data_IF_059859306297
#
_entry.id   IF_059859306297
#
_cell.length_a   1.000
_cell.length_b   1.000
_cell.length_c   1.000
_cell.angle_alpha   90.00
_cell.angle_beta   90.00
_cell.angle_gamma   90.00
#
_symmetry.space_group_name_H-M   'P 1'
#
loop_
_entity.id
_entity.type
_entity.pdbx_description
1 polymer ?
#
# COMPACT_ATOMS: atom_id res chain seq x y z
N UNK A 1 -6.97 -10.78 -9.51
CA UNK A 1 -7.03 -9.88 -10.86
C UNK A 1 -8.24 -8.25 -9.73
N UNK A 2 -9.00 -8.20 -8.82
CA UNK A 2 -9.30 -7.61 -8.42
C UNK A 2 -8.80 -6.38 -6.59
N UNK A 3 -7.13 -7.32 -6.99
CA UNK A 3 -6.29 -5.17 -6.08
C UNK A 3 -5.98 -4.75 -7.03
N UNK A 4 -5.99 -5.54 -8.55
CA UNK A 4 -4.99 -4.83 -9.28
C UNK A 4 -5.72 -3.29 -9.87
N UNK A 5 -7.02 -3.36 -9.64
CA UNK A 5 -8.17 -2.49 -9.55
C UNK A 5 -7.56 -0.83 -9.08
N UNK A 6 -7.46 -1.46 -7.49
CA UNK A 6 -6.54 -0.68 -6.53
C UNK A 6 -5.33 0.37 -6.90
N UNK A 7 -4.79 -1.44 -7.56
CA UNK A 7 -2.89 -0.89 -7.56
C UNK A 7 -3.36 0.21 -8.82
N UNK A 8 -3.85 0.07 -9.94
CA UNK A 8 -3.74 1.68 -10.60
C UNK A 8 -3.77 2.64 -10.22
N UNK A 9 -4.69 2.73 -9.44
CA UNK A 9 -4.81 4.10 -8.82
C UNK A 9 -3.31 4.80 -7.93
N UNK A 10 -2.47 3.64 -7.11
CA UNK A 10 -1.16 3.82 -6.59
C UNK A 10 -0.34 3.91 -8.08
N UNK A 11 -0.54 3.17 -9.16
CA UNK A 11 0.58 3.44 -10.13
C UNK A 11 0.30 4.70 -10.84
N UNK A 12 -0.95 5.29 -11.16
CA UNK A 12 -1.20 6.68 -11.29
C UNK A 12 -0.32 7.99 -10.69
N UNK A 13 -0.16 7.24 -9.06
CA UNK A 13 -0.05 8.48 -7.97
C UNK A 13 1.90 8.57 -8.86
N UNK A 14 2.34 7.49 -8.81
CA UNK A 14 3.55 7.38 -9.07
C UNK A 14 3.73 7.97 -10.48
N UNK A 15 2.93 7.87 -11.43
CA UNK A 15 3.19 8.18 -12.84
C UNK A 15 3.05 9.70 -12.75
N UNK A 16 2.11 10.77 -11.68
CA UNK A 16 2.44 11.70 -11.31
C UNK A 16 3.56 12.65 -10.84
N UNK A 17 3.78 11.92 -10.20
CA UNK A 17 5.18 12.11 -9.31
C UNK A 17 6.70 11.97 -10.33
N UNK A 18 6.59 11.48 -11.16
CA UNK A 18 7.76 10.76 -11.60
C UNK A 18 7.89 10.41 -13.31
N UNK A 19 6.60 10.54 -13.49
CA UNK A 19 7.14 10.15 -14.75
C UNK A 19 6.70 8.48 -15.15
N UNK A 20 7.03 7.67 -14.51
CA UNK A 20 6.90 6.37 -14.30
C UNK A 20 6.06 5.96 -13.87
N UNK A 21 5.46 4.29 -14.03
CA UNK A 21 4.15 3.63 -13.05
C UNK A 21 4.64 2.57 -12.65
N UNK A 22 5.52 2.23 -12.67
CA UNK A 22 6.24 1.17 -11.30
C UNK A 22 7.91 1.53 -11.13
N UNK A 23 8.34 2.02 -11.81
CA UNK A 23 10.01 2.95 -11.85
C UNK A 23 9.89 4.00 -10.97
N UNK A 24 9.22 4.46 -10.37
CA UNK A 24 9.38 6.02 -9.73
C UNK A 24 10.90 6.24 -9.49
N UNK A 25 11.71 7.14 -9.95
CA UNK A 25 12.65 7.50 -9.57
C UNK A 25 12.70 8.64 -8.70
N UNK A 26 11.70 8.72 -7.85
CA UNK A 26 11.10 9.51 -6.88
C UNK A 26 12.02 10.28 -5.87
N UNK A 27 12.39 9.18 -5.01
CA UNK A 27 13.31 9.71 -4.14
C UNK A 27 14.84 10.44 -4.75
N UNK A 28 15.54 11.47 -4.07
CA UNK A 28 16.84 11.60 -4.48
C UNK A 28 17.97 11.96 -3.39
N UNK A 29 19.12 11.58 -3.17
CA UNK A 29 20.31 12.22 -2.08
C UNK A 29 19.60 13.24 -1.76
N UNK A 30 19.06 13.48 -0.55
CA UNK A 30 18.66 14.68 -0.23
C UNK A 30 17.16 14.92 0.21
N UNK A 31 16.26 13.97 -0.36
CA UNK A 31 15.00 14.44 -0.42
C UNK A 31 14.17 13.90 -1.61
N UNK A 32 13.84 14.44 -2.90
CA UNK A 32 12.78 13.91 -3.38
C UNK A 32 13.10 14.77 -4.61
N UNK A 33 12.72 14.21 -6.27
CA UNK A 33 12.77 14.64 -7.01
C UNK A 33 12.26 15.85 -7.04
N UNK A 34 11.00 16.48 -7.32
CA UNK A 34 9.94 17.59 -7.16
C UNK A 34 8.73 17.55 -5.86
N UNK A 35 7.99 18.90 -6.27
CA UNK A 35 7.01 18.79 -5.39
C UNK A 35 5.69 17.67 -5.16
N UNK A 36 5.02 17.68 -5.01
CA UNK A 36 3.54 16.89 -5.73
C UNK A 36 3.07 18.16 -6.51
N UNK A 37 2.28 17.68 -7.64
CA UNK A 37 1.57 18.47 -8.27
C UNK A 37 0.21 18.77 -7.86
N UNK A 38 -0.23 20.28 -8.24
CA UNK A 38 -1.29 20.45 -7.40
C UNK A 38 -2.37 20.07 -8.35
N UNK A 39 -2.64 19.33 -9.57
CA UNK A 39 -3.21 18.71 -10.40
C UNK A 39 -2.72 17.44 -11.06
N UNK A 40 -3.72 16.60 -10.51
CA UNK A 40 -3.34 15.12 -11.74
C UNK A 40 -3.64 15.47 -13.15
N UNK A 41 -2.55 14.11 -13.47
CA UNK A 41 -2.17 14.41 -15.19
C UNK A 41 -3.47 13.74 -14.96
N UNK A 42 -4.53 13.98 -16.31
CA UNK A 42 -5.68 13.11 -16.81
C UNK A 42 -4.93 12.74 -18.25
N UNK A 43 -5.25 11.50 -18.19
CA UNK A 43 -5.30 10.45 -19.37
C UNK A 43 -5.63 11.40 -20.66
N UNK A 44 -5.56 11.09 -21.81
CA UNK A 44 -5.65 11.49 -23.65
C UNK A 44 -6.04 10.39 -23.78
N UNK A 45 -7.31 10.23 -24.77
CA UNK A 45 -8.15 9.65 -25.29
C UNK A 45 -6.82 8.75 -26.10
N UNK A 46 -6.89 7.19 -26.69
CA UNK A 46 -5.91 6.65 -27.34
C UNK A 46 -6.68 5.52 -28.65
N UNK A 47 -6.07 4.94 -28.84
CA UNK A 47 -6.35 4.34 -30.33
C UNK A 47 -6.04 2.78 -29.15
N UNK A 48 -6.37 2.67 -28.04
CA UNK A 48 -6.18 1.76 -27.17
C UNK A 48 -7.70 2.06 -26.30
N UNK A 49 -8.09 3.33 -25.82
CA UNK A 49 -8.63 3.76 -24.85
C UNK A 49 -9.81 4.49 -25.55
N UNK A 50 -11.25 4.36 -25.82
CA UNK A 50 -12.35 5.22 -26.29
C UNK A 50 -12.01 5.90 -25.67
N UNK A 51 -13.21 7.16 -25.49
CA UNK A 51 -13.15 8.72 -25.09
C UNK A 51 -14.14 7.95 -23.54
N UNK A 52 -15.27 7.18 -24.13
CA UNK A 52 -15.90 6.86 -22.78
C UNK A 52 -15.14 6.06 -21.37
N UNK A 53 -14.07 5.48 -21.87
CA UNK A 53 -13.22 4.48 -21.02
C UNK A 53 -12.22 5.72 -20.47
N UNK A 54 -11.67 6.74 -21.46
CA UNK A 54 -10.94 8.00 -20.85
C UNK A 54 -11.65 9.01 -19.98
N UNK A 55 -13.48 9.15 -20.12
CA UNK A 55 -13.98 9.59 -19.21
C UNK A 55 -13.50 9.34 -17.96
N UNK A 56 -14.38 7.82 -17.90
CA UNK A 56 -14.69 6.96 -16.42
C UNK A 56 -13.28 6.78 -15.64
N UNK A 57 -12.04 6.95 -16.40
CA UNK A 57 -10.46 7.37 -15.69
C UNK A 57 -10.42 8.34 -15.21
N UNK A 58 -10.25 9.32 -15.99
CA UNK A 58 -10.76 11.03 -15.43
C UNK A 58 -11.76 11.10 -14.52
N UNK A 59 -12.66 10.31 -14.10
CA UNK A 59 -13.71 10.89 -12.87
C UNK A 59 -13.33 11.04 -12.14
N UNK A 60 -12.28 10.41 -11.43
CA UNK A 60 -11.69 10.91 -9.93
C UNK A 60 -10.46 11.93 -10.04
N UNK A 61 -9.54 12.30 -10.93
CA UNK A 61 -9.08 13.06 -11.54
C UNK A 61 -8.76 14.84 -11.59
N UNK A 62 -9.61 14.86 -10.43
CA UNK A 62 -10.07 16.58 -10.58
C UNK A 62 -9.26 17.10 -9.18
N UNK A 63 -8.82 18.02 -9.11
CA UNK A 63 -7.90 18.73 -7.78
C UNK A 63 -6.13 18.03 -7.53
N UNK A 64 -5.88 18.01 -6.34
CA UNK A 64 -4.28 17.80 -6.46
C UNK A 64 -4.28 16.37 -6.15
N UNK A 65 -2.78 16.00 -6.24
CA UNK A 65 -2.38 14.68 -6.11
C UNK A 65 -2.80 14.47 -4.62
N UNK A 66 -2.43 15.34 -4.40
CA UNK A 66 -2.91 15.32 -2.30
C UNK A 66 -4.37 14.94 -2.24
N UNK A 67 -5.42 15.25 -2.86
CA UNK A 67 -7.11 14.93 -3.12
C UNK A 67 -7.01 13.88 -3.93
N UNK A 68 -6.44 13.26 -4.71
CA UNK A 68 -6.59 12.18 -5.22
C UNK A 68 -6.11 10.61 -4.15
N UNK A 69 -4.67 11.24 -3.39
CA UNK A 69 -4.19 9.87 -2.67
C UNK A 69 -5.46 10.10 -1.19
N UNK A 70 -6.43 11.52 -0.31
CA UNK A 70 -7.13 11.64 0.46
C UNK A 70 -8.33 10.60 -0.21
N UNK A 71 -8.60 10.50 -1.14
CA UNK A 71 -10.05 10.09 -2.08
C UNK A 71 -9.78 8.58 -1.68
N UNK A 72 -8.66 8.16 -2.40
CA UNK A 72 -8.32 6.53 -2.26
C UNK A 72 -8.27 6.15 -1.15
N UNK A 73 -7.60 7.21 0.15
CA UNK A 73 -7.86 6.61 1.53
C UNK A 73 -8.92 6.22 2.07
N UNK A 74 -9.85 7.02 1.51
CA UNK A 74 -11.11 7.19 2.34
C UNK A 74 -11.99 5.91 1.74
N UNK A 75 -11.73 5.27 0.41
CA UNK A 75 -12.82 4.23 -0.27
C UNK A 75 -11.97 2.75 0.17
N UNK A 76 -10.68 2.94 -0.01
CA UNK A 76 -9.84 2.21 0.47
C UNK A 76 -9.89 0.74 1.51
N UNK A 77 -10.25 1.02 2.53
CA UNK A 77 -10.85 0.15 3.93
C UNK A 77 -12.10 -0.73 3.23
N UNK A 78 -13.12 -0.38 2.66
CA UNK A 78 -14.21 -0.85 1.83
C UNK A 78 -13.54 -2.26 0.97
N UNK A 79 -12.77 -1.95 0.02
CA UNK A 79 -12.17 -2.85 -0.69
C UNK A 79 -11.33 -3.72 -0.01
N UNK A 80 -10.68 -3.90 0.72
CA UNK A 80 -9.77 -4.51 1.93
C UNK A 80 -10.82 -5.42 3.02
N UNK A 81 -12.07 -4.84 3.26
CA UNK A 81 -13.24 -5.70 3.49
C UNK A 81 -13.81 -6.56 2.79
N UNK A 82 -13.83 -6.16 1.29
CA UNK A 82 -14.47 -6.94 -0.15
C UNK A 82 -13.44 -8.22 -0.39
N UNK A 83 -12.05 -7.69 -0.17
CA UNK A 83 -11.37 -9.08 -0.27
C UNK A 83 -11.33 -10.07 1.04
N UNK A 84 -11.37 -9.86 2.12
CA UNK A 84 -11.47 -10.46 3.11
C UNK A 84 -13.02 -11.60 3.14
N UNK A 85 -13.98 -10.65 3.07
CA UNK A 85 -15.70 -11.13 2.23
C UNK A 85 -15.29 -12.71 1.25
N UNK A 86 -13.99 -12.51 0.53
CA UNK A 86 -14.40 -13.03 -0.57
C UNK A 86 -13.39 -13.90 -0.30
N UNK A 87 -11.87 -13.66 0.27
CA UNK A 87 -11.06 -14.96 0.81
C UNK A 87 -11.35 -15.72 2.14
N UNK A 88 -10.79 -14.68 3.32
CA UNK A 88 -10.39 -15.18 4.59
C UNK A 88 -11.39 -16.21 5.53
N UNK A 89 -12.75 -16.23 4.95
CA UNK A 89 -13.43 -17.36 5.37
C UNK A 89 -13.78 -18.36 3.95
N UNK A 90 -13.11 -18.28 3.23
CA UNK A 90 -13.49 -19.08 1.91
C UNK A 90 -12.54 -20.09 2.13
N UNK A 91 -13.11 -21.87 2.51
CA UNK A 91 -12.87 -23.05 2.46
C UNK A 91 -11.49 -23.59 1.40
N UNK A 92 -11.79 -23.35 0.19
CA UNK A 92 -10.71 -23.71 -0.11
C UNK A 92 -9.82 -22.71 -0.27
N UNK A 93 -9.69 -21.18 -0.03
CA UNK A 93 -8.35 -20.65 0.40
C UNK A 93 -7.87 -21.02 1.23
N UNK A 94 -8.54 -20.88 2.76
CA UNK A 94 -8.30 -21.72 3.87
C UNK A 94 -7.57 -23.33 3.58
N UNK A 95 -8.45 -24.05 3.31
CA UNK A 95 -7.77 -25.76 2.58
C UNK A 95 -6.30 -25.81 1.74
N UNK A 96 -5.84 -24.57 1.16
CA UNK A 96 -4.50 -24.50 0.41
C UNK A 96 -3.63 -23.88 1.25
N UNK A 97 -4.09 -23.06 2.67
CA UNK A 97 -2.96 -22.06 3.00
C UNK A 97 -2.36 -22.38 4.79
N UNK A 98 -3.85 -23.04 5.28
CA UNK A 98 -3.93 -22.87 6.92
C UNK A 98 -2.80 -24.08 6.64
N UNK A 99 -1.77 -24.50 7.64
CA UNK A 99 -0.56 -25.50 7.65
C UNK A 99 0.17 -25.62 6.81
N UNK A 100 0.38 -24.92 5.59
CA UNK A 100 0.88 -25.21 4.17
C UNK A 100 2.23 -23.93 4.35
N UNK A 101 3.69 -24.56 4.13
CA UNK A 101 4.82 -23.88 4.41
C UNK A 101 5.03 -23.20 5.97
N UNK A 102 4.70 -23.94 7.06
CA UNK A 102 5.40 -23.46 7.62
C UNK A 102 6.86 -23.37 8.44
N UNK A 103 7.04 -22.13 8.44
CA UNK A 103 8.48 -21.90 8.40
C UNK A 103 8.40 -21.25 10.46
N UNK A 104 8.97 -22.12 10.94
CA UNK A 104 9.52 -21.66 12.45
C UNK A 104 10.40 -20.62 12.26
N UNK A 105 9.89 -19.20 13.70
CA UNK A 105 10.91 -17.96 13.95
C UNK A 105 12.15 -18.29 13.81
N UNK A 106 13.02 -19.56 14.35
CA UNK A 106 14.04 -19.71 14.21
C UNK A 106 14.65 -20.06 12.72
N UNK A 107 13.87 -20.94 12.19
CA UNK A 107 14.43 -21.08 10.43
C UNK A 107 13.67 -19.72 9.95
N UNK A 108 12.93 -18.88 10.18
CA UNK A 108 12.55 -17.64 9.70
C UNK A 108 13.66 -16.41 10.05
N UNK A 109 14.35 -16.46 10.88
CA UNK A 109 15.52 -16.05 11.60
C UNK A 109 16.85 -16.32 10.49
N UNK A 110 16.97 -17.43 10.84
CA UNK A 110 18.18 -18.26 9.92
C UNK A 110 18.51 -18.49 8.69
N UNK A 111 17.33 -18.26 7.75
CA UNK A 111 17.02 -17.73 6.34
C UNK A 111 17.11 -16.31 6.12
N UNK A 112 17.44 -15.34 7.05
CA UNK A 112 17.06 -13.66 7.12
C UNK A 112 15.84 -13.67 6.18
N UNK A 113 14.41 -14.37 6.94
CA UNK A 113 13.00 -13.14 6.53
C UNK A 113 12.98 -11.95 7.38
N UNK A 114 11.93 -11.50 6.33
CA UNK A 114 12.17 -9.71 6.55
C UNK A 114 10.78 -9.55 6.14
N UNK A 115 10.47 -8.18 7.12
CA UNK A 115 8.72 -7.95 6.92
C UNK A 115 7.81 -8.77 7.18
N UNK A 116 6.43 -8.88 6.66
CA UNK A 116 5.34 -9.88 6.31
C UNK A 116 5.66 -11.11 6.66
N UNK A 117 6.92 -11.43 5.92
CA UNK A 117 7.24 -13.23 5.98
C UNK A 117 7.79 -13.48 7.45
N UNK A 118 8.75 -12.53 8.30
CA UNK A 118 9.41 -13.28 9.65
C UNK A 118 7.94 -12.72 10.61
N UNK A 119 7.17 -11.96 10.06
CA UNK A 119 6.04 -11.49 11.45
C UNK A 119 4.51 -12.55 11.02
N UNK A 120 4.72 -13.07 9.87
CA UNK A 120 4.00 -14.34 9.93
C UNK A 120 4.18 -15.47 10.90
N UNK A 121 5.64 -15.72 11.05
CA UNK A 121 5.90 -16.64 11.54
C UNK A 121 6.18 -15.97 13.29
N UNK A 122 5.51 -15.15 13.68
CA UNK A 122 5.64 -14.74 15.05
C UNK A 122 6.38 -13.60 15.68
N UNK A 123 7.23 -13.53 14.75
CA UNK A 123 8.57 -12.20 15.13
C UNK A 123 8.43 -11.11 15.21
N UNK A 124 7.54 -10.74 15.97
CA UNK A 124 7.60 -9.09 16.12
C UNK A 124 8.76 -8.03 16.02
N UNK A 125 9.51 -7.85 14.57
CA UNK A 125 9.83 -7.11 13.79
C UNK A 125 9.49 -6.23 12.83
N UNK A 126 9.85 -4.99 13.20
CA UNK A 126 9.61 -4.25 11.94
C UNK A 126 10.46 -3.03 12.43
N UNK A 127 11.43 -2.61 11.12
CA UNK A 127 12.72 -1.49 11.29
C UNK A 127 12.12 -0.23 11.69
N UNK A 128 10.31 -0.35 10.91
CA UNK A 128 10.13 1.04 11.19
C UNK A 128 9.37 2.08 12.61
N UNK A 129 9.38 0.31 13.68
CA UNK A 129 9.14 0.97 14.87
C UNK A 129 10.72 0.41 15.87
N UNK A 130 11.73 -0.76 15.51
CA UNK A 130 13.10 -1.36 16.22
C UNK A 130 13.80 0.28 15.89
N UNK A 131 13.64 0.56 14.63
CA UNK A 131 15.08 1.33 14.20
C UNK A 131 14.40 2.29 13.62
N UNK A 132 13.43 3.52 13.85
CA UNK A 132 12.77 4.22 12.67
C UNK A 132 13.79 5.07 12.11
N UNK A 133 13.55 5.16 10.68
CA UNK A 133 14.00 5.97 9.86
C UNK A 133 12.44 6.81 9.05
N UNK A 134 13.53 8.01 8.56
CA UNK A 134 12.56 9.10 8.15
C UNK A 134 11.39 9.93 9.00
N UNK A 135 10.09 10.28 8.50
CA UNK A 135 9.06 9.95 9.72
C UNK A 135 8.25 9.10 10.49
N UNK A 136 8.82 7.91 10.35
CA UNK A 136 8.06 6.60 11.16
C UNK A 136 8.18 6.68 12.65
N UNK A 137 8.54 7.58 13.13
CA UNK A 137 8.94 8.09 14.71
C UNK A 137 7.46 9.41 15.28
N UNK A 138 6.78 9.38 14.09
CA UNK A 138 5.64 10.53 13.93
C UNK A 138 4.63 9.71 13.79
N UNK A 139 4.49 8.87 13.10
CA UNK A 139 3.31 8.42 12.83
C UNK A 139 2.99 7.03 13.59
N UNK A 140 1.47 7.20 13.62
CA UNK A 140 0.56 5.81 14.45
C UNK A 140 0.73 4.90 13.44
N UNK A 141 1.00 3.34 14.15
CA UNK A 141 0.48 2.38 13.00
C UNK A 141 0.60 1.19 14.11
N UNK A 142 -0.03 -0.16 14.04
CA UNK A 142 0.59 -1.40 14.63
C UNK A 142 1.61 -2.25 13.92
N UNK A 143 2.04 -3.14 14.53
CA UNK A 143 2.54 -4.05 13.84
C UNK A 143 1.76 -5.40 13.61
N UNK A 144 1.46 -6.11 12.65
CA UNK A 144 0.69 -7.11 12.82
C UNK A 144 1.49 -8.54 12.58
N UNK A 145 1.32 -9.15 13.80
CA UNK A 145 2.43 -10.77 13.71
C UNK A 145 1.31 -11.84 13.80
N UNK A 146 1.33 -13.00 13.13
CA UNK A 146 0.93 -14.10 12.98
C UNK A 146 0.93 -14.69 13.84
N UNK A 147 0.92 -16.43 14.28
CA UNK A 147 0.98 -17.30 15.31
C UNK A 147 1.90 -18.43 14.77
N UNK A 148 1.17 -18.81 13.05
CA UNK A 148 1.79 -20.49 13.00
C UNK A 148 3.03 -20.67 12.33
N UNK A 149 2.96 -19.13 11.91
CA UNK A 149 3.77 -19.10 10.28
C UNK A 149 3.82 -19.92 8.76
N UNK A 150 2.37 -20.50 8.99
CA UNK A 150 2.19 -20.35 7.33
C UNK A 150 1.23 -19.90 6.61
N UNK A 151 1.20 -20.20 5.50
CA UNK A 151 0.58 -19.14 4.59
C UNK A 151 -0.58 -18.21 5.01
N UNK A 152 -1.47 -19.26 5.60
CA UNK A 152 -2.74 -18.79 6.13
C UNK A 152 -2.00 -16.87 6.83
N UNK A 153 -1.24 -17.06 7.88
CA UNK A 153 -0.66 -16.42 9.12
C UNK A 153 -0.19 -14.89 7.89
N UNK A 154 0.85 -15.56 6.73
CA UNK A 154 0.83 -14.52 5.81
C UNK A 154 -0.04 -13.63 5.02
N UNK A 155 -0.73 -14.20 4.74
CA UNK A 155 -1.92 -13.53 4.44
C UNK A 155 -2.94 -12.63 4.87
N UNK A 156 -3.03 -12.88 6.22
CA UNK A 156 -3.84 -12.10 7.15
C UNK A 156 -2.89 -10.61 7.46
N UNK A 157 -1.34 -11.10 7.98
CA UNK A 157 -0.43 -10.15 8.38
C UNK A 157 -0.90 -9.30 7.21
N UNK A 158 -0.82 -9.58 6.08
CA UNK A 158 -0.89 -8.58 4.79
C UNK A 158 -1.95 -7.80 4.37
N UNK A 159 -3.55 -8.09 4.68
CA UNK A 159 -4.67 -7.87 4.98
C UNK A 159 -4.35 -6.52 5.93
N UNK A 160 -4.16 -6.94 7.64
CA UNK A 160 -3.93 -5.53 8.07
C UNK A 160 -2.82 -5.19 7.94
N UNK A 161 -1.54 -5.29 7.40
CA UNK A 161 -0.68 -4.37 6.75
C UNK A 161 -1.83 -3.58 5.92
N UNK A 162 -2.09 -3.60 4.75
CA UNK A 162 -3.12 -2.83 3.98
C UNK A 162 -3.71 -1.78 4.84
N UNK A 163 -4.17 -1.92 6.21
CA UNK A 163 -4.80 -1.23 6.75
C UNK A 163 -4.21 -0.10 7.81
N UNK A 164 -3.05 -0.86 7.93
CA UNK A 164 -2.13 0.25 8.65
C UNK A 164 -1.20 0.85 7.95
N UNK A 165 -1.01 0.63 6.77
CA UNK A 165 -0.77 1.58 5.33
C UNK A 165 -1.53 2.26 5.19
N UNK A 166 -2.41 2.21 5.05
CA UNK A 166 -3.97 3.46 5.05
C UNK A 166 -3.45 3.97 6.00
N UNK A 167 -3.57 4.04 7.07
CA UNK A 167 -3.33 4.84 8.43
C UNK A 167 -2.29 5.72 8.65
N UNK A 168 -1.57 5.14 7.90
CA UNK A 168 -0.12 6.02 7.95
C UNK A 168 -0.08 6.88 6.82
N UNK A 169 -0.78 6.75 5.28
CA UNK A 169 -0.83 7.72 4.22
C UNK A 169 -1.42 8.70 4.57
N UNK A 170 -3.00 8.39 5.68
CA UNK A 170 -3.70 9.39 5.70
C UNK A 170 -2.97 10.53 6.68
N UNK A 171 -1.94 9.85 7.85
CA UNK A 171 -1.56 10.78 8.64
C UNK A 171 -0.73 12.01 8.13
N UNK A 172 0.24 11.01 7.01
CA UNK A 172 0.90 11.95 5.95
C UNK A 172 0.58 12.96 5.05
N UNK A 173 -1.05 12.53 4.65
CA UNK A 173 -1.82 13.69 4.11
C UNK A 173 -1.99 14.57 4.51
N UNK A 174 -2.87 14.55 6.09
CA UNK A 174 -3.03 15.24 6.99
C UNK A 174 -2.07 16.18 7.74
N UNK A 175 -0.29 15.93 7.59
CA UNK A 175 0.37 16.79 7.95
C UNK A 175 0.68 17.66 6.85
N UNK A 176 0.73 17.17 5.27
CA UNK A 176 1.49 17.96 4.14
C UNK A 176 0.34 18.83 4.28
N UNK A 177 -0.67 18.90 4.17
CA UNK A 177 -1.86 20.27 4.00
C UNK A 177 -1.84 21.13 5.22
N UNK A 178 -1.30 21.01 6.58
CA UNK A 178 -1.25 21.53 7.72
C UNK A 178 0.16 22.11 7.39
N UNK A 179 1.21 22.02 6.43
CA UNK A 179 2.71 22.38 6.78
C UNK A 179 2.89 22.06 4.71
N UNK A 180 2.38 23.37 4.27
CA UNK A 180 2.90 23.15 2.98
C UNK A 180 4.09 23.69 2.75
N UNK A 181 4.83 23.11 1.77
CA UNK A 181 6.05 23.51 1.78
C UNK A 181 6.73 23.41 0.78
N UNK A 182 8.21 23.93 -0.16
CA UNK A 182 8.58 23.31 -1.49
C UNK A 182 10.11 22.70 -1.34
N UNK A 183 10.16 21.85 -2.13
CA UNK A 183 11.71 21.25 -1.93
C UNK A 183 12.57 21.50 -2.47
#
# INVERSE_FOLDING_TARGET
>A
LYAFREREDLMDCYEAVSGARMHAAYYRPGGVYRDLPDTMPKYQSSKIHNEKQTRARNANREGSLLDFIEDFTNRFPKYVDEYETLLTDNRIWKQRLVDIGIVSPERAKALGFTGPMLRGSGVEWDLRKKQPYEVYDRVEFDIPVGVNGDCYDRYLVRMEEFRQSNRIIKQCVDWLRKNPGSV
#
